data_IF_420666087667
#
_entry.id   IF_420666087667
#
_cell.length_a   1.000
_cell.length_b   1.000
_cell.length_c   1.000
_cell.angle_alpha   90.00
_cell.angle_beta   90.00
_cell.angle_gamma   90.00
#
_symmetry.space_group_name_H-M   'P 1'
#
loop_
_entity.id
_entity.type
_entity.pdbx_description
1 polymer ?
#
# COMPACT_ATOMS: atom_id res chain seq x y z
N UNK A 1 15.25 -21.00 -3.85
CA UNK A 1 13.62 -21.36 -3.77
C UNK A 1 13.03 -20.71 -2.25
N UNK A 2 13.47 -21.90 -1.06
CA UNK A 2 13.23 -20.83 0.27
C UNK A 2 12.80 -19.87 0.25
N UNK A 3 13.60 -19.22 -0.04
CA UNK A 3 13.42 -17.38 0.22
C UNK A 3 12.47 -16.98 -0.51
N UNK A 4 12.22 -17.47 -1.00
CA UNK A 4 10.68 -16.62 -2.28
C UNK A 4 9.42 -17.29 -1.50
N UNK A 5 9.34 -18.27 -0.86
CA UNK A 5 8.59 -19.23 -0.23
C UNK A 5 8.43 -17.85 1.37
N UNK A 6 9.54 -17.77 2.23
CA UNK A 6 9.35 -17.00 3.07
C UNK A 6 8.91 -15.55 2.61
N UNK A 7 9.65 -15.14 2.34
CA UNK A 7 9.45 -13.54 1.53
C UNK A 7 7.69 -13.32 1.25
N UNK A 8 7.48 -14.51 0.68
CA UNK A 8 5.99 -14.18 0.27
C UNK A 8 5.18 -14.48 1.24
N UNK A 9 5.74 -15.37 1.96
CA UNK A 9 4.11 -16.21 2.85
C UNK A 9 3.97 -14.52 3.76
N UNK A 10 5.69 -13.84 4.17
CA UNK A 10 5.30 -12.68 4.94
C UNK A 10 4.89 -11.68 4.40
N UNK A 11 5.20 -11.34 2.93
CA UNK A 11 3.98 -10.50 2.08
C UNK A 11 2.56 -10.26 1.89
N UNK A 12 2.10 -11.82 1.79
CA UNK A 12 1.00 -11.83 2.40
C UNK A 12 0.55 -11.66 3.41
N UNK A 13 0.94 -11.92 4.42
CA UNK A 13 0.62 -11.97 6.09
C UNK A 13 0.49 -10.26 6.43
N UNK A 14 1.20 -9.38 5.53
CA UNK A 14 1.25 -7.58 5.36
C UNK A 14 0.25 -7.85 4.67
N UNK A 15 -0.36 -7.85 3.61
CA UNK A 15 -1.45 -7.33 2.79
C UNK A 15 -2.64 -8.21 3.42
N UNK A 16 -2.78 -8.68 4.07
CA UNK A 16 -3.87 -9.25 5.32
C UNK A 16 -3.43 -8.26 5.86
N UNK A 17 -2.46 -8.08 7.06
CA UNK A 17 -3.05 -7.15 8.05
C UNK A 17 -3.38 -5.60 7.44
N UNK A 18 -3.21 -5.13 6.56
CA UNK A 18 -3.53 -3.78 5.59
C UNK A 18 -4.97 -3.76 5.57
N UNK A 19 -5.76 -5.22 6.11
CA UNK A 19 -7.24 -4.79 5.23
C UNK A 19 -7.99 -4.05 5.39
N UNK A 20 -7.85 -4.31 7.97
CA UNK A 20 -8.59 -3.39 8.55
C UNK A 20 -8.17 -2.14 8.06
N UNK A 21 -7.18 -1.55 8.03
CA UNK A 21 -6.93 0.06 7.38
C UNK A 21 -7.22 0.11 6.38
N UNK A 22 -7.19 -0.73 5.39
CA UNK A 22 -7.97 -0.92 3.90
C UNK A 22 -9.66 -0.33 4.26
N UNK A 23 -10.52 -1.33 4.53
CA UNK A 23 -12.02 -0.87 5.20
C UNK A 23 -12.28 0.21 6.00
N UNK A 24 -11.27 0.71 6.86
CA UNK A 24 -11.63 1.75 7.61
C UNK A 24 -12.19 3.16 7.09
N UNK A 25 -12.78 3.78 7.50
CA UNK A 25 -13.74 4.73 6.89
C UNK A 25 -12.68 6.11 6.91
N UNK A 26 -12.35 6.26 7.97
CA UNK A 26 -11.70 7.65 8.45
C UNK A 26 -9.96 7.65 8.71
N UNK A 27 -9.80 6.34 9.48
CA UNK A 27 -8.28 5.81 9.62
C UNK A 27 -7.19 5.54 8.54
N UNK A 28 -6.86 6.53 7.76
CA UNK A 28 -6.07 6.21 6.87
C UNK A 28 -4.58 6.83 7.11
N UNK A 29 -3.63 6.48 6.66
CA UNK A 29 -2.17 6.75 7.11
C UNK A 29 -2.15 7.89 6.28
N UNK A 30 -1.04 8.69 6.44
CA UNK A 30 -0.57 10.26 5.67
C UNK A 30 -0.05 9.81 4.09
N UNK A 31 -0.39 10.76 3.37
CA UNK A 31 -0.53 10.35 2.13
C UNK A 31 0.76 10.11 1.64
N UNK A 32 2.10 11.15 1.85
CA UNK A 32 3.16 10.66 2.07
C UNK A 32 3.67 9.06 2.63
N UNK A 33 3.41 8.86 3.93
CA UNK A 33 4.04 7.30 4.35
C UNK A 33 3.50 6.61 3.22
N UNK A 34 1.82 6.32 2.71
CA UNK A 34 1.35 5.73 1.51
C UNK A 34 2.16 5.75 0.29
N UNK A 35 2.70 7.11 0.02
CA UNK A 35 3.47 6.51 -0.86
C UNK A 35 4.51 6.17 -1.22
N UNK A 36 5.19 6.64 -0.39
CA UNK A 36 6.36 6.21 0.38
C UNK A 36 6.90 4.94 0.35
N UNK A 37 5.69 4.45 0.75
CA UNK A 37 5.47 2.75 1.19
C UNK A 37 5.10 2.09 -0.16
N UNK A 38 4.75 2.41 -1.08
CA UNK A 38 4.28 1.96 -2.39
C UNK A 38 5.53 2.09 -3.18
N UNK A 39 5.82 3.27 -3.33
CA UNK A 39 7.24 3.44 -4.25
C UNK A 39 8.42 2.37 -3.45
N UNK A 40 8.62 2.40 -2.40
CA UNK A 40 9.58 1.19 -1.49
C UNK A 40 9.15 0.19 -2.42
N UNK A 41 8.06 -0.48 -2.14
CA UNK A 41 7.32 -2.09 -2.28
C UNK A 41 7.58 -2.29 -4.27
N UNK A 42 7.36 -0.50 -4.90
CA UNK A 42 7.47 -1.46 -6.65
C UNK A 42 8.90 -1.74 -6.21
N UNK A 43 9.59 -0.70 -5.82
CA UNK A 43 11.82 -0.60 -6.11
C UNK A 43 11.78 -2.63 -5.93
N UNK A 44 11.16 -3.19 -4.79
CA UNK A 44 11.05 -4.29 -4.09
C UNK A 44 10.81 -5.46 -5.00
N UNK A 45 9.82 -5.23 -5.65
CA UNK A 45 9.06 -5.96 -6.60
C UNK A 45 9.71 -5.89 -8.08
N UNK A 46 10.38 -4.82 -8.24
CA UNK A 46 11.69 -5.17 -9.42
C UNK A 46 13.29 -5.74 -8.92
N UNK A 47 13.61 -5.32 -7.97
CA UNK A 47 14.52 -5.91 -7.35
C UNK A 47 14.19 -7.69 -7.10
N UNK A 48 13.33 -8.26 -6.96
CA UNK A 48 12.42 -9.37 -7.00
C UNK A 48 12.65 -10.20 -8.41
N UNK A 49 12.14 -9.26 -9.49
CA UNK A 49 12.02 -10.32 -10.65
C UNK A 49 13.45 -10.19 -11.06
N UNK A 50 14.35 -9.69 -10.97
CA UNK A 50 15.69 -9.57 -11.37
C UNK A 50 16.34 -10.60 -10.54
N UNK A 51 16.31 -10.92 -9.64
CA UNK A 51 16.46 -11.91 -8.78
C UNK A 51 15.88 -13.81 -8.48
N UNK A 52 15.01 -13.32 -10.04
CA UNK A 52 14.22 -15.13 -9.94
C UNK A 52 13.17 -14.60 -8.89
N UNK A 53 13.01 -14.11 -8.43
CA UNK A 53 11.99 -14.82 -7.17
C UNK A 53 10.47 -13.86 -7.40
N UNK A 54 10.15 -14.34 -8.62
CA UNK A 54 9.04 -13.96 -9.17
C UNK A 54 7.43 -14.22 -8.74
N UNK A 55 7.35 -14.97 -7.49
CA UNK A 55 6.18 -15.21 -6.45
C UNK A 55 5.95 -13.97 -5.71
N UNK A 56 7.51 -13.41 -5.45
CA UNK A 56 7.69 -12.60 -3.90
C UNK A 56 7.54 -11.05 -5.11
N UNK A 57 7.95 -10.71 -6.06
CA UNK A 57 7.85 -9.62 -6.94
C UNK A 57 6.44 -9.47 -7.12
N UNK A 58 5.39 -10.75 -7.31
CA UNK A 58 4.20 -10.56 -7.84
C UNK A 58 3.19 -9.78 -6.26
N UNK A 59 3.66 -10.47 -4.94
CA UNK A 59 3.35 -10.35 -3.65
C UNK A 59 3.60 -8.86 -3.42
N UNK A 60 4.73 -8.34 -4.26
CA UNK A 60 5.20 -7.31 -3.60
C UNK A 60 4.55 -6.16 -4.29
N UNK A 61 4.43 -6.14 -5.80
CA UNK A 61 3.37 -5.58 -6.41
C UNK A 61 2.26 -5.25 -6.05
N UNK A 62 1.48 -6.37 -5.45
CA UNK A 62 0.05 -6.38 -5.06
C UNK A 62 -0.26 -5.54 -3.45
N UNK A 63 1.06 -5.72 -2.85
CA UNK A 63 1.25 -4.95 -1.48
C UNK A 63 1.09 -3.27 -2.03
N UNK A 64 2.12 -3.20 -2.95
CA UNK A 64 2.60 -1.57 -3.82
C UNK A 64 1.26 -0.94 -3.69
N UNK A 65 0.09 -1.64 -4.45
CA UNK A 65 -0.88 -1.82 -5.63
C UNK A 65 -1.62 -0.69 -3.98
N UNK A 66 -1.63 -2.08 -2.80
CA UNK A 66 -2.55 -2.15 -1.74
C UNK A 66 -2.22 0.05 -1.34
N UNK A 67 -0.91 -0.08 -0.79
CA UNK A 67 -0.31 1.23 -0.88
C UNK A 67 -0.96 2.37 -1.73
N UNK A 68 -0.88 2.04 -2.12
CA UNK A 68 -1.75 3.16 -3.88
C UNK A 68 -2.86 3.56 -3.32
N UNK A 69 -3.94 2.29 -3.34
CA UNK A 69 -5.38 3.00 -3.03
C UNK A 69 -5.23 3.44 -1.33
N UNK A 70 -4.24 3.40 -0.59
CA UNK A 70 -4.80 4.20 0.39
C UNK A 70 -4.06 5.48 0.34
N UNK A 71 -3.67 5.55 -0.41
CA UNK A 71 -3.13 6.95 -0.53
C UNK A 71 -3.75 7.52 -1.04
N UNK A 72 -4.61 7.17 -2.43
CA UNK A 72 -5.66 7.60 -2.93
C UNK A 72 -7.21 7.55 -2.11
N UNK A 73 -7.15 7.15 -1.37
CA UNK A 73 -8.49 7.09 0.30
C UNK A 73 -7.90 7.89 0.53
N UNK A 74 -7.02 8.48 0.95
CA UNK A 74 -6.82 9.57 1.93
C UNK A 74 -6.88 10.96 1.42
N UNK A 75 -6.37 11.22 -0.03
CA UNK A 75 -6.84 12.44 -0.58
C UNK A 75 -7.53 12.30 -0.94
N UNK A 76 -9.28 11.40 -1.07
CA UNK A 76 -10.42 11.75 -0.93
C UNK A 76 -10.90 11.99 0.38
N UNK A 77 -10.49 11.97 1.40
CA UNK A 77 -11.18 11.98 2.89
C UNK A 77 -10.63 13.48 2.80
N UNK A 78 -9.40 13.98 2.41
CA UNK A 78 -8.65 15.22 2.83
C UNK A 78 -9.45 16.03 1.52
N UNK A 79 -9.57 15.80 1.09
CA UNK A 79 -10.80 16.55 -0.22
C UNK A 79 -11.87 16.46 0.27
N UNK A 80 -12.66 15.61 0.84
CA UNK A 80 -14.15 15.77 1.28
C UNK A 80 -14.22 16.84 2.40
N UNK A 81 -13.26 16.65 3.26
CA UNK A 81 -13.11 17.14 4.59
C UNK A 81 -12.84 19.13 4.42
N UNK A 82 -12.27 19.64 3.84
CA UNK A 82 -12.08 20.40 3.18
C UNK A 82 -13.10 21.42 2.60
N UNK A 83 -14.06 20.51 2.04
CA UNK A 83 -14.85 21.17 1.42
C UNK A 83 -16.17 21.66 2.58
N UNK A 84 -16.49 20.43 3.48
CA UNK A 84 -16.99 20.83 4.97
C UNK A 84 -16.77 22.03 5.62
N UNK A 85 -15.52 22.23 5.15
CA UNK A 85 -14.76 23.40 6.69
C UNK A 85 -14.74 24.49 5.52
N UNK A 86 -15.19 24.72 4.63
CA UNK A 86 -15.45 26.12 3.84
C UNK A 86 -16.68 26.83 4.67
N UNK A 87 -16.12 27.58 5.17
CA UNK A 87 -17.34 28.94 5.87
C UNK A 87 -18.56 29.17 4.46
N UNK A 88 -19.94 28.96 5.00
CA UNK A 88 -20.88 29.56 3.57
C UNK A 88 -20.75 30.93 3.82
N UNK A 89 -19.93 31.58 2.67
CA UNK A 89 -20.29 33.10 2.55
C UNK A 89 -21.14 33.61 1.92
#
# INVERSE_FOLDING_TARGET
MWQDAVITAVQVGFLFALLPTVFHPEHKPAISTSLLTALGLYILAGTFATLSLYFSAIIAALVGATWSLLAYQRRRLDAAKSVLERPHG
#
